data_IF_910984368555
#
_entry.id   IF_910984368555
#
_cell.length_a   1.000
_cell.length_b   1.000
_cell.length_c   1.000
_cell.angle_alpha   90.00
_cell.angle_beta   90.00
_cell.angle_gamma   90.00
#
_symmetry.space_group_name_H-M   'P 1'
#
loop_
_entity.id
_entity.type
_entity.pdbx_description
1 polymer ?
#
# COMPACT_ATOMS: atom_id res chain seq x y z
N UNK A 1 4.60 -30.21 13.83
CA UNK A 1 6.15 -29.16 14.05
C UNK A 1 7.24 -30.50 14.94
N UNK A 2 7.97 -30.56 14.85
CA UNK A 2 8.45 -31.44 15.53
C UNK A 2 9.74 -30.97 15.88
N UNK A 3 10.83 -30.75 17.33
CA UNK A 3 11.74 -30.15 17.95
C UNK A 3 13.03 -31.27 17.62
N UNK A 4 14.24 -31.60 17.15
CA UNK A 4 15.22 -32.46 16.78
C UNK A 4 16.01 -31.72 17.62
N UNK A 5 16.80 -32.73 18.48
CA UNK A 5 18.00 -32.55 19.00
C UNK A 5 19.02 -33.52 18.51
N UNK A 6 19.78 -33.29 17.56
CA UNK A 6 20.78 -33.90 17.26
C UNK A 6 22.16 -34.15 17.93
N UNK A 7 23.09 -34.75 18.42
CA UNK A 7 24.22 -34.96 18.64
C UNK A 7 25.67 -35.34 17.81
N UNK A 8 25.92 -36.04 17.61
CA UNK A 8 26.88 -36.63 16.68
C UNK A 8 26.21 -37.60 15.15
N UNK A 9 25.38 -37.15 15.02
CA UNK A 9 24.53 -37.61 13.48
C UNK A 9 24.92 -36.21 12.43
N UNK A 10 24.98 -36.58 10.92
CA UNK A 10 25.31 -35.40 10.05
C UNK A 10 23.02 -34.94 9.86
N UNK A 11 23.38 -33.93 9.87
CA UNK A 11 22.43 -33.15 9.51
C UNK A 11 21.40 -33.94 8.07
N UNK A 12 22.65 -33.59 7.22
CA UNK A 12 21.85 -34.67 5.95
C UNK A 12 21.88 -36.18 6.28
N UNK A 13 22.45 -36.53 6.93
CA UNK A 13 21.68 -37.87 6.85
C UNK A 13 20.26 -37.99 7.78
N UNK A 14 20.14 -37.00 8.41
CA UNK A 14 18.63 -37.00 9.24
C UNK A 14 17.68 -36.59 8.33
N UNK A 15 17.88 -35.36 7.27
CA UNK A 15 17.15 -34.69 6.42
C UNK A 15 16.69 -36.04 5.08
N UNK A 16 17.62 -36.69 4.82
CA UNK A 16 17.80 -37.55 3.57
C UNK A 16 16.49 -38.83 4.13
N UNK A 17 16.99 -39.26 5.21
CA UNK A 17 15.56 -40.48 6.13
C UNK A 17 14.06 -39.71 6.14
N UNK A 18 13.85 -38.27 6.37
CA UNK A 18 12.65 -37.50 6.41
C UNK A 18 12.60 -37.43 4.92
N UNK A 19 13.20 -37.11 4.06
CA UNK A 19 13.06 -37.08 2.53
C UNK A 19 12.42 -38.60 2.12
N UNK A 20 13.20 -39.38 2.62
CA UNK A 20 13.13 -41.20 2.30
C UNK A 20 11.48 -41.00 2.88
N UNK A 21 11.22 -40.67 4.17
CA UNK A 21 9.52 -40.93 4.53
C UNK A 21 8.69 -40.19 3.63
N UNK A 22 9.03 -39.66 2.21
CA UNK A 22 8.35 -38.87 1.21
C UNK A 22 7.51 -37.47 1.77
N UNK A 23 8.71 -36.68 2.85
CA UNK A 23 8.18 -35.73 3.37
C UNK A 23 9.45 -34.37 3.12
N UNK A 24 9.46 -33.41 2.31
CA UNK A 24 10.23 -32.26 1.73
C UNK A 24 10.72 -31.88 2.73
N UNK A 25 11.87 -32.15 3.36
CA UNK A 25 12.43 -31.42 4.45
C UNK A 25 13.04 -29.71 4.11
N UNK A 26 11.85 -29.35 4.39
CA UNK A 26 12.14 -27.73 4.29
C UNK A 26 13.20 -26.89 5.49
N UNK A 27 14.12 -27.05 5.40
CA UNK A 27 15.04 -26.25 6.23
C UNK A 27 14.39 -25.22 6.41
N UNK A 28 13.77 -24.45 7.55
CA UNK A 28 13.34 -23.27 7.84
C UNK A 28 14.46 -22.85 8.28
N UNK A 29 15.27 -21.94 7.45
CA UNK A 29 16.47 -21.21 7.43
C UNK A 29 16.04 -20.14 7.91
N UNK A 30 16.04 -19.51 9.30
CA UNK A 30 15.51 -18.38 9.84
C UNK A 30 15.96 -17.09 9.02
N UNK A 31 17.14 -17.64 8.46
CA UNK A 31 17.87 -15.83 8.23
C UNK A 31 17.06 -15.57 6.52
N UNK A 32 15.95 -16.68 6.24
CA UNK A 32 15.75 -15.84 4.60
C UNK A 32 14.32 -15.69 4.61
N UNK A 33 13.25 -15.90 5.69
CA UNK A 33 11.83 -16.09 6.03
C UNK A 33 12.16 -14.86 7.09
N UNK A 34 12.80 -14.61 7.72
CA UNK A 34 13.19 -13.28 8.19
C UNK A 34 13.64 -12.29 7.67
N UNK A 35 14.61 -12.36 6.71
CA UNK A 35 15.02 -11.08 5.65
C UNK A 35 13.47 -11.07 4.67
N UNK A 36 12.79 -12.15 4.39
CA UNK A 36 11.51 -11.61 3.50
C UNK A 36 10.58 -10.44 4.29
N UNK A 37 10.53 -11.07 5.95
CA UNK A 37 9.25 -10.34 6.33
C UNK A 37 9.92 -9.22 6.82
N UNK A 38 11.17 -8.75 6.99
CA UNK A 38 12.05 -7.44 7.25
C UNK A 38 11.68 -6.33 5.74
N UNK A 39 11.96 -6.88 4.78
CA UNK A 39 11.63 -6.31 3.43
C UNK A 39 10.43 -6.02 3.11
N UNK A 40 9.02 -6.93 3.54
CA UNK A 40 7.56 -6.44 3.54
C UNK A 40 7.48 -5.26 4.77
N UNK A 41 8.22 -5.37 5.49
CA UNK A 41 7.54 -4.62 6.79
C UNK A 41 8.59 -3.41 6.13
N UNK A 42 9.71 -2.78 6.05
CA UNK A 42 10.67 -1.78 5.28
C UNK A 42 9.37 -1.11 3.83
N UNK A 43 8.84 -1.85 2.95
CA UNK A 43 8.26 -1.77 2.28
C UNK A 43 6.72 -1.29 2.25
N UNK A 44 6.24 -1.69 3.32
CA UNK A 44 5.08 -1.21 4.25
C UNK A 44 5.16 0.28 4.88
N UNK A 45 6.44 0.52 5.49
CA UNK A 45 6.65 1.86 5.99
C UNK A 45 7.02 2.73 4.92
N UNK A 46 7.58 2.44 4.14
CA UNK A 46 7.95 3.50 2.85
C UNK A 46 6.21 3.53 2.56
N UNK A 47 5.77 2.96 2.02
CA UNK A 47 4.58 3.45 1.20
C UNK A 47 3.43 3.75 2.02
N UNK A 48 3.77 3.77 3.76
CA UNK A 48 3.03 4.92 4.58
C UNK A 48 3.48 6.04 4.69
N UNK A 49 5.13 6.53 4.37
CA UNK A 49 5.72 7.68 4.59
C UNK A 49 5.55 8.11 3.56
N UNK A 50 5.04 7.77 1.85
CA UNK A 50 4.68 8.22 0.77
C UNK A 50 2.94 8.88 0.93
N UNK A 51 2.98 7.99 1.17
CA UNK A 51 1.27 8.45 1.49
C UNK A 51 1.00 9.74 2.14
N UNK A 52 1.90 9.67 3.39
CA UNK A 52 1.69 10.96 4.17
C UNK A 52 2.43 11.96 4.17
N UNK A 53 3.43 12.06 3.05
CA UNK A 53 4.05 12.86 2.71
C UNK A 53 3.15 13.48 1.42
N UNK A 54 2.85 12.66 0.58
CA UNK A 54 2.13 13.07 -0.38
C UNK A 54 0.75 13.66 -0.05
N UNK A 55 -0.03 13.00 1.10
CA UNK A 55 -1.05 13.50 1.57
C UNK A 55 -0.68 15.38 1.87
N UNK A 56 0.21 15.28 2.84
CA UNK A 56 0.54 16.37 3.02
C UNK A 56 0.96 17.75 2.02
N UNK A 57 1.27 17.28 1.37
CA UNK A 57 1.91 18.14 0.15
C UNK A 57 0.33 18.26 -0.86
N UNK A 58 -0.12 17.06 -0.95
CA UNK A 58 -1.13 17.57 -1.98
C UNK A 58 -2.95 18.32 -1.09
N UNK A 59 -2.90 18.39 0.18
CA UNK A 59 -3.79 18.97 1.11
C UNK A 59 -3.49 20.06 1.29
N UNK A 60 -2.21 20.97 1.39
CA UNK A 60 -1.35 22.14 0.68
C UNK A 60 -2.06 22.79 -0.03
N UNK A 61 -1.81 22.29 -1.49
CA UNK A 61 -2.19 22.87 -3.11
C UNK A 61 -3.53 22.45 -2.90
N UNK A 62 -4.40 21.45 -2.48
CA UNK A 62 -6.08 21.40 -2.62
C UNK A 62 -6.46 22.85 -1.64
N UNK A 63 -5.90 23.12 -0.43
CA UNK A 63 -6.31 24.55 0.54
C UNK A 63 -6.10 25.90 0.22
N UNK A 64 -5.44 25.32 -1.29
CA UNK A 64 -4.98 26.83 -1.75
C UNK A 64 -5.72 27.24 -3.02
N UNK A 65 -6.61 25.85 -3.74
CA UNK A 65 -7.38 25.83 -4.58
C UNK A 65 -9.17 26.20 -4.20
N UNK A 66 -9.52 25.88 -3.08
CA UNK A 66 -10.61 26.10 -1.84
C UNK A 66 -10.50 27.22 -1.66
N UNK A 67 -9.50 27.66 -1.11
CA UNK A 67 -9.21 29.35 -0.91
C UNK A 67 -9.27 30.03 -1.85
N UNK A 68 -9.03 30.01 -3.07
CA UNK A 68 -8.76 30.33 -4.39
C UNK A 68 -9.85 30.39 -4.71
N UNK A 69 -10.86 29.55 -4.88
CA UNK A 69 -12.14 29.46 -5.20
C UNK A 69 -13.70 30.85 -4.10
N UNK A 70 -12.64 30.90 -3.31
CA UNK A 70 -13.70 32.01 -2.41
C UNK A 70 -12.83 33.37 -2.13
N UNK A 71 -11.74 33.21 -2.77
CA UNK A 71 -11.07 34.87 -2.83
C UNK A 71 -11.12 35.22 -3.86
N UNK A 72 -11.12 34.37 -5.15
CA UNK A 72 -10.82 35.07 -6.53
C UNK A 72 -9.14 34.24 -6.66
N UNK A 73 -9.41 33.40 -7.66
CA UNK A 73 -7.71 33.14 -8.69
C UNK A 73 -7.43 33.41 -9.68
N UNK A 74 -7.07 33.57 -10.27
CA UNK A 74 -6.71 33.36 -12.10
C UNK A 74 -6.48 32.02 -12.12
N UNK A 75 -7.13 32.16 -13.57
CA UNK A 75 -7.38 30.73 -14.35
C UNK A 75 -6.07 29.81 -13.86
N UNK A 76 -5.32 30.51 -14.89
CA UNK A 76 -3.87 30.56 -14.71
C UNK A 76 -2.98 29.54 -13.96
N UNK A 77 -3.57 30.06 -12.04
CA UNK A 77 -2.54 29.48 -11.22
C UNK A 77 -3.19 28.65 -10.89
N UNK A 78 -4.73 28.64 -10.75
CA UNK A 78 -5.84 27.21 -10.71
C UNK A 78 -5.30 26.04 -11.31
N UNK A 79 -4.99 26.61 -12.63
CA UNK A 79 -4.26 25.49 -13.56
C UNK A 79 -3.45 24.83 -13.16
N UNK A 80 -2.25 25.43 -12.93
CA UNK A 80 -1.03 25.24 -11.75
C UNK A 80 -1.19 24.24 -11.04
N UNK A 81 -2.04 24.67 -9.84
CA UNK A 81 -2.02 24.45 -8.69
C UNK A 81 -2.81 22.61 -8.89
N UNK A 82 -3.61 22.65 -10.10
CA UNK A 82 -4.27 21.54 -10.39
C UNK A 82 -3.04 20.30 -10.59
N UNK A 83 -2.37 20.78 -11.84
CA UNK A 83 -0.87 20.12 -12.20
C UNK A 83 -0.14 19.49 -11.29
N UNK A 84 0.13 20.44 -10.19
CA UNK A 84 1.14 20.35 -9.25
C UNK A 84 0.36 19.08 -7.84
N UNK A 85 -1.39 19.06 -8.17
CA UNK A 85 -1.92 18.22 -6.95
C UNK A 85 -2.23 16.89 -7.63
N UNK A 86 -2.05 16.96 -9.33
CA UNK A 86 -1.87 15.38 -9.45
C UNK A 86 -0.59 14.78 -9.53
N UNK A 87 0.29 15.79 -10.08
CA UNK A 87 2.25 15.07 -9.71
C UNK A 87 2.20 14.95 -8.71
N UNK A 88 1.99 15.29 -7.30
CA UNK A 88 2.09 14.99 -6.01
C UNK A 88 1.41 13.83 -5.96
N UNK A 89 -0.04 13.53 -5.78
CA UNK A 89 -1.01 12.64 -5.56
C UNK A 89 -0.33 11.08 -6.35
N UNK A 90 0.01 11.84 -7.55
CA UNK A 90 0.47 10.20 -8.78
C UNK A 90 1.48 8.85 -7.79
N UNK A 91 2.25 9.03 -7.05
CA UNK A 91 3.32 8.46 -6.02
C UNK A 91 2.45 7.79 -5.50
N UNK A 92 1.45 8.55 -4.63
CA UNK A 92 0.32 8.35 -3.76
C UNK A 92 -0.32 6.78 -3.96
N UNK A 93 -1.24 6.97 -5.18
CA UNK A 93 -1.84 6.57 -6.25
C UNK A 93 -1.36 5.60 -6.46
N UNK A 94 -0.31 5.61 -7.00
CA UNK A 94 0.52 4.35 -8.20
C UNK A 94 1.68 3.65 -7.35
N UNK A 95 1.97 4.27 -5.91
CA UNK A 95 3.09 3.13 -5.27
C UNK A 95 1.84 2.96 -3.64
N UNK A 96 1.88 3.86 -2.90
CA UNK A 96 1.28 3.52 -1.67
C UNK A 96 -0.21 3.00 -1.73
N UNK A 97 -0.76 3.27 -3.27
CA UNK A 97 -2.47 2.74 -3.08
C UNK A 97 -2.18 1.32 -3.99
N UNK A 98 -0.94 1.19 -5.28
CA UNK A 98 -0.71 -0.35 -5.14
C UNK A 98 -0.96 -1.51 -4.52
N UNK A 99 -1.26 -1.83 -3.31
CA UNK A 99 -1.36 -3.19 -2.68
C UNK A 99 -3.10 -3.56 -2.79
N UNK A 100 -3.77 -2.04 -2.58
CA UNK A 100 -4.83 -1.90 -2.68
C UNK A 100 -5.65 -2.43 -4.13
N UNK A 101 -5.00 -1.41 -5.08
CA UNK A 101 -5.70 -1.57 -6.88
C UNK A 101 -5.14 -3.15 -7.26
N UNK A 102 -4.14 -3.60 -6.82
CA UNK A 102 -3.10 -5.21 -7.05
C UNK A 102 -4.40 -6.49 -6.20
N UNK A 103 -4.75 -5.72 -5.08
CA UNK A 103 -5.77 -6.88 -4.71
C UNK A 103 -7.79 -6.72 -5.01
N UNK A 104 -7.61 -5.66 -5.57
CA UNK A 104 -8.93 -5.79 -5.82
C UNK A 104 -8.93 -6.41 -7.42
N UNK A 105 -8.16 -5.80 -8.28
CA UNK A 105 -7.83 -6.87 -9.49
C UNK A 105 -7.75 -8.08 -9.63
N UNK A 106 -7.36 -8.55 -8.91
CA UNK A 106 -6.69 -9.96 -8.31
C UNK A 106 -8.43 -10.79 -8.04
N UNK A 107 -9.27 -10.18 -7.07
CA UNK A 107 -10.25 -10.20 -6.33
C UNK A 107 -11.70 -10.40 -7.36
N UNK A 108 -11.33 -8.99 -8.34
CA UNK A 108 -12.24 -9.51 -9.61
C UNK A 108 -12.04 -10.22 -10.36
N UNK A 109 -10.85 -11.12 -10.80
CA UNK A 109 -10.55 -11.91 -11.86
C UNK A 109 -11.11 -12.93 -11.09
N UNK A 110 -10.82 -13.07 -10.12
CA UNK A 110 -11.20 -14.93 -8.95
C UNK A 110 -12.65 -14.88 -9.26
N UNK A 111 -13.52 -13.73 -8.82
CA UNK A 111 -14.90 -13.68 -8.31
C UNK A 111 -15.04 -13.94 -7.44
N UNK A 112 -14.39 -13.32 -6.74
CA UNK A 112 -14.12 -13.08 -5.15
C UNK A 112 -13.94 -11.54 -4.47
N UNK A 113 -14.66 -11.09 -4.53
CA UNK A 113 -14.66 -9.62 -3.69
C UNK A 113 -14.38 -10.02 -2.52
N UNK A 114 -13.09 -9.11 -2.42
CA UNK A 114 -12.44 -8.77 -1.11
C UNK A 114 -12.56 -7.26 -0.69
N UNK A 115 -11.85 -6.90 0.34
CA UNK A 115 -11.87 -5.95 1.25
C UNK A 115 -11.84 -4.87 0.56
N UNK A 116 -10.43 -4.94 -0.19
CA UNK A 116 -9.48 -3.81 -1.12
C UNK A 116 -10.57 -3.56 -2.34
N UNK A 117 -11.49 -4.43 -2.70
CA UNK A 117 -12.13 -3.81 -4.04
C UNK A 117 -13.03 -2.57 -3.67
N UNK A 118 -13.99 -2.23 -3.06
CA UNK A 118 -14.56 -0.73 -2.41
C UNK A 118 -13.55 0.27 -2.66
N UNK A 119 -12.26 0.37 -2.09
CA UNK A 119 -11.65 0.68 -1.66
C UNK A 119 -10.70 1.31 -2.78
N UNK A 120 -10.33 0.33 -3.48
CA UNK A 120 -9.50 0.44 -4.87
C UNK A 120 -10.64 1.57 -6.01
N UNK A 121 -11.74 0.83 -6.06
CA UNK A 121 -12.74 1.12 -7.05
C UNK A 121 -13.10 3.13 -6.40
N UNK A 122 -12.96 3.15 -5.32
CA UNK A 122 -13.38 4.79 -5.12
C UNK A 122 -12.08 5.28 -5.29
N UNK A 123 -10.67 4.98 -4.43
CA UNK A 123 -9.36 5.75 -5.20
C UNK A 123 -9.30 5.96 -6.76
N UNK A 124 -9.40 4.47 -7.25
CA UNK A 124 -9.47 5.03 -8.93
C UNK A 124 -10.41 6.09 -9.58
N UNK A 125 -11.97 5.82 -9.66
CA UNK A 125 -12.96 6.77 -9.72
C UNK A 125 -12.74 7.69 -9.69
N UNK A 126 -12.21 8.15 -8.22
CA UNK A 126 -11.98 9.77 -7.90
C UNK A 126 -10.55 10.27 -8.83
N UNK A 127 -10.31 9.88 -8.64
CA UNK A 127 -8.61 10.05 -8.90
C UNK A 127 -8.76 10.17 -10.45
N UNK A 128 -9.10 8.70 -11.44
CA UNK A 128 -9.86 9.25 -12.78
C UNK A 128 -10.20 10.47 -13.28
N UNK A 129 -11.45 10.91 -12.34
CA UNK A 129 -12.36 11.29 -12.37
C UNK A 129 -11.66 13.01 -12.46
N UNK A 130 -10.30 13.22 -11.55
CA UNK A 130 -10.11 14.28 -11.39
C UNK A 130 -8.73 14.47 -12.20
N UNK A 131 -8.12 13.47 -12.74
CA UNK A 131 -7.52 13.60 -13.84
C UNK A 131 -8.39 14.04 -15.25
N UNK A 132 -9.59 13.66 -15.30
CA UNK A 132 -10.35 13.91 -16.50
C UNK A 132 -10.60 15.44 -16.37
N UNK A 133 -10.61 15.98 -15.37
CA UNK A 133 -11.08 17.05 -14.87
C UNK A 133 -9.84 18.43 -15.04
N UNK A 134 -8.68 17.69 -14.42
CA UNK A 134 -7.37 18.33 -14.93
C UNK A 134 -7.22 18.69 -16.40
N UNK A 135 -6.74 17.51 -17.05
CA UNK A 135 -7.14 17.71 -18.11
C UNK A 135 -7.67 18.93 -19.10
N UNK A 136 -8.95 18.81 -19.19
CA UNK A 136 -10.18 19.44 -19.51
C UNK A 136 -9.82 20.83 -19.06
N UNK A 137 -9.12 20.84 -18.25
CA UNK A 137 -9.41 22.50 -17.44
C UNK A 137 -10.44 23.11 -16.47
N UNK A 138 -11.67 22.02 -16.46
CA UNK A 138 -12.85 22.34 -15.50
C UNK A 138 -12.99 21.46 -14.71
N UNK A 139 -14.29 21.86 -13.50
CA UNK A 139 -14.95 20.88 -13.08
C UNK A 139 -14.07 20.73 -11.78
N UNK A 140 -14.87 19.96 -10.54
CA UNK A 140 -13.63 20.18 -9.30
C UNK A 140 -12.79 18.67 -9.42
N UNK A 141 -11.50 18.75 -8.47
CA UNK A 141 -10.91 18.45 -8.16
C UNK A 141 -10.78 17.29 -6.67
N UNK A 142 -10.47 16.21 -7.01
CA UNK A 142 -10.17 15.21 -5.63
C UNK A 142 -9.33 14.36 -5.28
N UNK A 143 -8.07 15.31 -5.61
CA UNK A 143 -6.92 14.73 -5.47
C UNK A 143 -6.57 14.53 -3.87
N UNK A 144 -6.66 15.34 -3.40
CA UNK A 144 -7.03 15.40 -1.86
C UNK A 144 -7.26 14.35 -1.09
N UNK A 145 -8.37 13.96 -1.08
CA UNK A 145 -9.62 12.96 -0.71
C UNK A 145 -8.95 11.59 -0.79
N UNK A 146 -8.49 11.34 -2.63
CA UNK A 146 -7.91 10.30 -2.88
C UNK A 146 -6.71 9.78 -1.79
N UNK A 147 -5.80 10.78 -1.79
CA UNK A 147 -4.50 10.67 -1.00
C UNK A 147 -4.84 10.71 0.70
N UNK A 148 -5.75 11.19 1.42
CA UNK A 148 -5.92 11.41 2.89
C UNK A 148 -6.83 9.38 2.63
N UNK A 149 -7.48 9.13 2.03
CA UNK A 149 -7.98 7.62 1.90
C UNK A 149 -7.26 6.81 2.35
N UNK A 150 -6.01 6.86 1.17
CA UNK A 150 -4.75 5.53 1.00
C UNK A 150 -4.17 6.04 2.27
N UNK A 151 -4.10 7.28 2.48
CA UNK A 151 -3.03 7.26 3.87
C UNK A 151 -3.70 6.69 5.22
N UNK A 152 -5.10 6.90 5.32
CA UNK A 152 -5.84 6.75 6.92
C UNK A 152 -6.08 4.71 6.60
N UNK A 153 -6.00 4.76 5.51
CA UNK A 153 -6.32 3.26 5.30
C UNK A 153 -4.84 2.29 5.76
N UNK A 154 -3.82 3.06 5.09
CA UNK A 154 -2.28 2.22 5.00
C UNK A 154 -1.64 2.75 6.74
N UNK A 155 -2.10 3.48 7.34
CA UNK A 155 -1.63 3.72 8.54
C UNK A 155 -3.11 2.47 9.81
N UNK A 156 -3.93 2.00 9.38
CA UNK A 156 -5.11 1.64 9.42
C UNK A 156 -4.30 0.16 9.89
N UNK A 157 -4.07 -0.35 8.81
CA UNK A 157 -3.18 -1.63 8.28
C UNK A 157 -1.93 -1.69 8.71
N UNK A 158 -1.47 -1.08 9.04
CA UNK A 158 0.20 -0.89 9.48
C UNK A 158 0.17 -1.02 11.15
N UNK A 159 -1.23 -0.78 11.47
CA UNK A 159 -1.35 -0.51 12.86
C UNK A 159 -2.14 -2.22 13.56
N UNK A 160 -2.93 -2.37 12.42
CA UNK A 160 -3.09 -4.13 12.91
C UNK A 160 -2.11 -4.91 12.28
N UNK A 161 -1.33 -4.43 11.06
CA UNK A 161 -0.45 -5.43 11.29
C UNK A 161 0.67 -5.92 12.70
N UNK A 162 0.47 -4.41 13.28
CA UNK A 162 1.66 -4.04 14.70
C UNK A 162 1.05 -4.93 15.52
N UNK A 163 0.03 -5.48 15.92
CA UNK A 163 -0.65 -5.63 16.86
C UNK A 163 -1.03 -7.09 16.81
N UNK A 164 -1.01 -7.46 15.38
CA UNK A 164 -1.03 -9.04 15.29
C UNK A 164 0.37 -9.89 15.54
N UNK A 165 1.40 -8.85 15.28
CA UNK A 165 2.97 -9.51 15.27
C UNK A 165 3.00 -9.73 17.31
N UNK A 166 2.58 -8.33 18.00
CA UNK A 166 2.83 -8.16 19.81
C UNK A 166 1.96 -10.02 20.06
N UNK A 167 0.60 -9.77 19.44
CA UNK A 167 -0.16 -11.30 19.81
C UNK A 167 0.39 -12.61 19.74
N UNK A 168 1.33 -12.61 18.86
CA UNK A 168 1.99 -13.86 18.49
C UNK A 168 3.12 -14.21 19.05
N UNK A 169 4.01 -13.20 19.89
CA UNK A 169 4.97 -13.04 20.66
C UNK A 169 4.92 -13.40 22.38
N UNK A 170 3.77 -13.24 22.48
CA UNK A 170 2.46 -13.36 23.93
C UNK A 170 2.00 -15.03 23.72
#
# INVERSE_FOLDING_TARGET
>A
RAEIRWRDTPLSAILATIASLGYTPNLHTPDEEDNKQRRERNHDLLRLIVAGLGMMQVMMFATGLYTGAWHGIDHEYEQLLRWISLLCSAPVMLYAGYPYLKNAWLGLRHRQPNMDLPIALACAGAWLASLYHTLIGRGEIYYDGVTMFIFFISISRYLEAHTRRRARHN
#
